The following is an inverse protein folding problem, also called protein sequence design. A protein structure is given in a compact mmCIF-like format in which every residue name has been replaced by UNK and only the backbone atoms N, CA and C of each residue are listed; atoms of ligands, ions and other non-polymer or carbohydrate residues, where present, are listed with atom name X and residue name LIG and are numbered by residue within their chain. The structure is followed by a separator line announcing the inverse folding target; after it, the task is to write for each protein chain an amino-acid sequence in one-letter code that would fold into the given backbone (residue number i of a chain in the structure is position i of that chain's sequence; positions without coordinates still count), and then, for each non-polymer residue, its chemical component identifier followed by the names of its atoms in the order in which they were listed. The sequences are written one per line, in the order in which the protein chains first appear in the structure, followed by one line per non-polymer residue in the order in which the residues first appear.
data_IF_662389996967
#
_entry.id   IF_662389996967
#
_cell.length_a   1.000
_cell.length_b   1.000
_cell.length_c   1.000
_cell.angle_alpha   90.00
_cell.angle_beta   90.00
_cell.angle_gamma   90.00
#
_symmetry.space_group_name_H-M   'P 1'
#
loop_
_entity.id
_entity.type
_entity.pdbx_description
1 polymer ?
#
# COMPACT_ATOMS: atom_id res chain seq x y z
N UNK A 1 -20.18 28.96 11.23
CA UNK A 1 -20.76 27.62 10.49
C UNK A 1 -19.50 26.43 10.67
N UNK A 2 -19.81 25.63 11.04
CA UNK A 2 -19.33 24.72 11.19
C UNK A 2 -19.22 23.69 10.12
N UNK A 3 -17.56 23.32 9.74
CA UNK A 3 -17.29 22.51 8.75
C UNK A 3 -16.10 21.39 9.52
N UNK A 4 -16.44 20.83 10.93
CA UNK A 4 -15.09 20.40 11.68
C UNK A 4 -14.76 18.79 10.95
N UNK A 5 -15.62 18.45 10.59
CA UNK A 5 -15.56 17.07 9.61
C UNK A 5 -16.64 17.10 8.61
N UNK A 6 -15.39 17.03 7.17
CA UNK A 6 -15.77 16.63 5.99
C UNK A 6 -15.91 15.12 6.31
N UNK A 7 -17.37 14.69 6.05
CA UNK A 7 -17.54 12.85 5.60
C UNK A 7 -16.88 12.50 4.80
N UNK A 8 -16.17 10.98 4.61
CA UNK A 8 -15.90 11.01 3.41
C UNK A 8 -16.77 11.09 2.06
N UNK A 9 -15.86 11.81 1.41
CA UNK A 9 -16.47 11.76 -0.16
C UNK A 9 -15.91 10.39 -0.90
N UNK A 10 -16.69 9.51 -1.27
CA UNK A 10 -16.62 8.74 -1.57
C UNK A 10 -16.07 8.77 -3.62
N UNK A 11 -16.34 9.95 -4.34
CA UNK A 11 -15.46 10.78 -5.07
C UNK A 11 -13.68 10.64 -4.97
N UNK A 12 -13.61 11.07 -3.68
CA UNK A 12 -12.08 10.80 -3.70
C UNK A 12 -11.32 9.25 -3.97
N UNK A 13 -11.49 9.16 -4.70
CA UNK A 13 -10.92 7.72 -4.86
C UNK A 13 -9.69 8.47 -5.82
N UNK A 14 -8.54 7.20 -5.44
CA UNK A 14 -7.35 7.45 -6.11
C UNK A 14 -7.40 7.42 -7.65
N UNK A 15 -8.11 7.02 -8.22
CA UNK A 15 -8.21 6.90 -9.75
C UNK A 15 -8.68 8.39 -10.27
N UNK A 16 -10.05 9.02 -9.50
CA UNK A 16 -9.95 10.45 -9.92
C UNK A 16 -8.59 11.67 -9.65
N UNK A 17 -8.29 11.21 -8.31
CA UNK A 17 -6.91 11.79 -7.64
C UNK A 17 -5.60 12.19 -8.79
N UNK A 18 -5.45 10.62 -9.80
CA UNK A 18 -4.47 10.52 -10.68
C UNK A 18 -5.26 11.20 -11.92
N UNK A 19 -6.56 11.13 -12.24
CA UNK A 19 -6.65 11.35 -13.12
C UNK A 19 -6.92 10.21 -14.17
N UNK A 20 -6.67 8.65 -14.19
CA UNK A 20 -6.87 7.39 -14.73
C UNK A 20 -8.43 7.02 -14.91
N UNK A 21 -8.11 6.02 -15.92
CA UNK A 21 -9.27 5.17 -16.67
C UNK A 21 -9.35 3.96 -16.23
N UNK A 22 -10.20 3.51 -17.07
CA UNK A 22 -10.22 1.80 -16.94
C UNK A 22 -9.00 1.26 -17.67
N UNK A 23 -8.20 2.00 -18.67
CA UNK A 23 -6.98 1.44 -19.36
C UNK A 23 -5.73 1.74 -18.55
N UNK A 24 -6.02 2.37 -17.36
CA UNK A 24 -4.80 2.53 -16.75
C UNK A 24 -3.75 1.20 -17.06
N UNK A 25 -2.65 1.10 -17.04
CA UNK A 25 -1.43 0.74 -17.34
C UNK A 25 -0.35 0.15 -15.96
N UNK A 26 0.39 -0.85 -15.96
CA UNK A 26 1.55 -1.26 -15.14
C UNK A 26 2.63 -0.07 -15.38
N UNK A 27 2.48 0.02 -16.84
CA UNK A 27 3.80 1.06 -17.72
C UNK A 27 3.88 2.87 -16.84
N UNK A 28 2.53 2.92 -16.93
CA UNK A 28 1.64 4.11 -16.50
C UNK A 28 2.24 4.48 -15.15
N UNK A 29 2.05 3.55 -14.49
CA UNK A 29 2.44 3.90 -12.68
C UNK A 29 3.57 3.86 -12.53
N UNK A 30 4.33 2.70 -13.17
CA UNK A 30 5.87 2.89 -12.71
C UNK A 30 6.37 3.76 -13.60
N UNK A 31 6.12 4.72 -14.65
CA UNK A 31 6.57 5.71 -15.27
C UNK A 31 6.71 6.96 -14.66
N UNK A 32 5.38 7.33 -13.34
CA UNK A 32 4.74 8.37 -12.45
C UNK A 32 5.79 8.20 -11.18
N UNK A 33 5.60 6.88 -10.88
CA UNK A 33 5.69 6.64 -9.54
C UNK A 33 7.46 5.62 -9.09
N UNK A 34 8.40 6.21 -8.55
CA UNK A 34 9.41 5.71 -8.17
C UNK A 34 8.92 4.25 -7.43
N UNK A 35 8.37 4.34 -6.57
CA UNK A 35 7.99 3.57 -5.42
C UNK A 35 6.51 3.96 -5.08
N UNK A 36 5.70 2.86 -5.16
CA UNK A 36 4.59 2.64 -4.70
C UNK A 36 4.28 1.66 -3.46
N UNK A 37 3.61 2.18 -2.66
CA UNK A 37 3.77 1.07 -1.16
C UNK A 37 2.00 0.77 -1.34
N UNK A 38 2.14 -0.35 -0.19
CA UNK A 38 0.63 -0.91 0.47
C UNK A 38 0.35 -0.92 1.54
N UNK A 39 -0.90 -0.13 2.58
CA UNK A 39 -1.14 0.20 3.55
C UNK A 39 -0.97 -1.40 4.54
N UNK A 40 -1.17 -2.49 3.47
CA UNK A 40 -1.16 -3.91 4.47
C UNK A 40 0.69 -4.18 4.81
N UNK A 41 1.22 -3.16 3.62
CA UNK A 41 2.56 -3.78 4.31
C UNK A 41 3.55 -2.42 4.19
N UNK A 42 2.96 -1.31 5.40
CA UNK A 42 3.29 -0.03 6.08
C UNK A 42 4.81 0.22 6.10
N UNK A 43 4.93 -0.63 6.71
CA UNK A 43 6.84 -0.97 7.41
C UNK A 43 7.44 -1.45 6.42
N UNK A 44 7.44 -1.76 5.48
CA UNK A 44 7.78 -2.63 4.18
C UNK A 44 7.96 -1.59 2.73
N UNK A 45 6.49 -0.71 3.00
CA UNK A 45 6.78 0.45 2.22
C UNK A 45 7.41 1.49 2.32
N UNK A 46 7.81 1.86 3.69
CA UNK A 46 8.76 2.31 4.70
C UNK A 46 10.02 2.08 4.00
N UNK A 47 10.70 0.79 4.19
CA UNK A 47 11.54 0.62 4.03
C UNK A 47 11.99 0.24 1.94
N UNK A 48 11.17 0.45 1.26
CA UNK A 48 11.12 1.02 -0.07
C UNK A 48 11.88 2.58 -0.49
N UNK A 49 11.14 2.84 0.27
CA UNK A 49 11.17 4.32 -0.18
C UNK A 49 12.40 4.81 0.70
N UNK A 50 12.93 4.27 2.08
CA UNK A 50 14.07 4.44 2.55
C UNK A 50 15.71 4.16 1.57
N UNK A 51 15.07 3.13 1.03
CA UNK A 51 16.61 2.65 0.49
C UNK A 51 16.52 3.20 -1.39
N UNK A 52 15.45 3.66 -1.68
CA UNK A 52 15.05 4.41 -2.86
C UNK A 52 15.91 5.76 -2.78
N UNK A 53 15.73 6.47 -1.29
CA UNK A 53 16.82 7.39 -1.08
C UNK A 53 18.00 7.31 -0.70
N UNK A 54 18.28 6.68 -0.12
CA UNK A 54 19.70 6.13 0.67
C UNK A 54 20.29 5.40 -0.21
N UNK A 55 20.08 4.45 -1.30
CA UNK A 55 20.70 3.50 -1.86
C UNK A 55 21.29 2.66 -0.85
N UNK A 56 20.78 2.40 0.10
CA UNK A 56 21.67 1.36 0.83
C UNK A 56 20.14 0.75 1.49
N UNK A 57 20.63 -0.48 2.23
CA UNK A 57 19.65 -1.16 3.14
C UNK A 57 19.60 -0.92 4.72
N UNK A 58 18.62 -0.26 5.19
CA UNK A 58 19.17 0.10 7.02
C UNK A 58 18.79 -1.48 7.10
N UNK A 59 19.71 -1.57 8.51
CA UNK A 59 19.41 -3.11 9.34
C UNK A 59 18.32 -3.07 9.43
N UNK A 60 17.50 -2.47 9.96
CA UNK A 60 16.36 -2.62 10.51
C UNK A 60 14.98 -3.46 9.47
N UNK A 61 15.34 -3.26 8.13
CA UNK A 61 14.65 -3.36 7.13
C UNK A 61 14.89 -4.86 6.74
N UNK A 62 16.75 -5.16 6.72
CA UNK A 62 16.60 -6.82 6.41
C UNK A 62 16.49 -7.65 7.47
N UNK A 63 16.11 -8.65 6.99
CA UNK A 63 15.39 -9.65 7.97
C UNK A 63 16.04 -11.17 7.58
N UNK A 64 17.04 -10.91 6.43
CA UNK A 64 17.94 -12.31 6.24
C UNK A 64 18.45 -13.30 7.43
N UNK A 65 18.53 -12.77 8.49
CA UNK A 65 19.44 -13.05 9.85
C UNK A 65 18.25 -12.98 10.70
N UNK A 66 17.01 -12.60 10.65
CA UNK A 66 16.11 -12.22 11.89
C UNK A 66 15.00 -13.83 11.92
N UNK A 67 15.28 -14.91 12.60
CA UNK A 67 14.48 -15.54 12.99
C UNK A 67 13.05 -14.93 13.30
N UNK A 68 11.91 -15.36 12.90
CA UNK A 68 10.35 -15.24 12.36
C UNK A 68 9.69 -14.30 13.49
N UNK A 69 10.43 -13.88 14.94
CA UNK A 69 10.36 -13.84 16.54
C UNK A 69 10.68 -12.72 16.84
N UNK A 70 11.68 -11.60 15.85
CA UNK A 70 11.88 -10.11 16.75
C UNK A 70 12.03 -9.08 15.89
N UNK A 71 11.69 -8.80 15.27
CA UNK A 71 10.94 -7.66 14.30
C UNK A 71 9.58 -6.83 15.05
N UNK A 72 9.82 -6.59 16.02
CA UNK A 72 9.42 -5.02 16.33
C UNK A 72 10.06 -3.91 16.34
N UNK A 73 9.41 -4.00 14.75
CA UNK A 73 9.22 -2.66 13.80
C UNK A 73 7.57 -2.11 14.64
N UNK A 74 8.08 -1.10 15.41
CA UNK A 74 6.70 -0.84 16.14
C UNK A 74 5.98 0.11 15.53
N UNK A 75 5.12 -1.03 14.58
CA UNK A 75 3.61 -0.38 14.22
C UNK A 75 3.22 0.24 15.59
N UNK A 76 3.38 1.23 15.89
CA UNK A 76 2.83 1.07 16.89
C UNK A 76 1.28 1.99 16.82
N UNK A 77 0.56 0.64 16.83
CA UNK A 77 -1.43 0.20 17.20
C UNK A 77 -1.11 1.48 17.76
N UNK A 78 -2.11 2.64 16.97
CA UNK A 78 -2.57 4.23 17.39
C UNK A 78 -3.93 3.62 18.55
N UNK A 79 -4.11 2.45 18.37
CA UNK A 79 -5.14 2.16 19.74
C UNK A 79 -7.11 2.31 18.91
N UNK A 80 -6.75 2.58 17.44
CA UNK A 80 -7.57 2.83 16.75
C UNK A 80 -8.80 1.56 15.49
N UNK A 81 -9.53 0.82 16.48
CA UNK A 81 -10.63 0.00 15.29
C UNK A 81 -10.01 0.61 13.96
N UNK A 82 -10.13 -0.03 12.88
CA UNK A 82 -9.95 0.14 11.96
C UNK A 82 -11.62 0.47 11.52
N UNK A 83 -11.55 1.20 10.79
CA UNK A 83 -12.86 2.00 10.50
C UNK A 83 -13.95 1.52 9.70
N UNK A 84 -13.82 0.24 9.18
CA UNK A 84 -14.60 -0.93 8.77
C UNK A 84 -14.70 -1.89 9.87
N UNK A 85 -14.13 -2.22 10.62
CA UNK A 85 -13.87 -3.40 11.49
C UNK A 85 -15.40 -3.49 12.22
N UNK A 86 -16.09 -2.71 12.32
CA UNK A 86 -17.56 -2.98 12.87
C UNK A 86 -18.74 -3.16 11.69
N UNK A 87 -18.22 -2.97 10.85
CA UNK A 87 -19.09 -2.49 9.89
C UNK A 87 -19.78 -3.79 9.16
N UNK A 88 -20.82 -4.53 8.84
CA UNK A 88 -21.50 -5.63 8.55
C UNK A 88 -21.67 -4.93 7.38
N UNK A 89 -21.05 -5.53 6.41
CA UNK A 89 -21.83 -5.23 4.77
C UNK A 89 -22.42 -6.65 4.33
N UNK A 90 -23.87 -6.32 3.93
CA UNK A 90 -24.28 -7.61 3.18
C UNK A 90 -23.69 -7.82 1.69
N UNK A 91 -23.85 -9.01 1.15
CA UNK A 91 -23.34 -9.90 -0.46
C UNK A 91 -23.92 -8.27 -1.11
N UNK A 92 -24.93 -7.82 -1.16
CA UNK A 92 -25.52 -6.85 -1.97
C UNK A 92 -24.69 -5.43 -2.23
N UNK A 93 -24.48 -4.95 -1.12
CA UNK A 93 -23.50 -3.46 -0.38
C UNK A 93 -22.12 -3.94 -0.83
N UNK A 94 -21.79 -5.08 -0.91
CA UNK A 94 -20.44 -5.57 -1.33
C UNK A 94 -20.43 -5.15 -3.03
N UNK A 95 -21.32 -6.24 -3.45
CA UNK A 95 -21.68 -6.05 -5.51
C UNK A 95 -21.95 -4.38 -5.72
N UNK A 96 -22.71 -4.11 -4.74
CA UNK A 96 -22.73 -2.40 -4.85
C UNK A 96 -21.14 -1.27 -5.18
N UNK A 97 -20.59 -1.50 -3.61
CA UNK A 97 -19.11 -1.26 -3.69
C UNK A 97 -18.31 -1.86 -4.84
N UNK A 98 -17.99 -3.01 -4.91
CA UNK A 98 -17.71 -3.14 -6.40
C UNK A 98 -17.61 -2.50 -7.52
N UNK A 99 -18.65 -2.12 -7.97
CA UNK A 99 -19.28 -1.53 -8.89
C UNK A 99 -18.78 0.06 -9.00
N UNK A 100 -18.66 0.54 -7.56
CA UNK A 100 -18.33 1.68 -7.47
C UNK A 100 -16.86 1.66 -7.73
N UNK A 101 -16.41 1.08 -6.93
CA UNK A 101 -14.44 1.05 -6.71
C UNK A 101 -13.80 0.22 -7.69
N UNK A 102 -14.35 -0.02 -8.64
CA UNK A 102 -14.18 -0.68 -10.06
C UNK A 102 -12.44 -0.56 -10.79
N UNK A 103 -12.34 1.00 -11.12
CA UNK A 103 -11.64 1.35 -11.01
C UNK A 103 -10.01 1.50 -10.28
N UNK A 104 -10.27 1.76 -9.12
CA UNK A 104 -9.41 1.63 -7.91
C UNK A 104 -9.09 0.35 -7.66
N UNK A 105 -10.31 -0.75 -8.13
CA UNK A 105 -9.73 -1.97 -7.15
C UNK A 105 -8.66 -2.53 -8.16
N UNK A 106 -8.97 -2.42 -10.08
CA UNK A 106 -7.71 -2.67 -10.91
C UNK A 106 -6.38 -1.79 -10.72
N UNK A 107 -6.74 0.04 -10.25
CA UNK A 107 -5.56 0.20 -10.21
C UNK A 107 -4.86 -0.32 -8.57
N UNK A 108 -5.48 -0.75 -7.71
CA UNK A 108 -5.36 -1.36 -6.69
C UNK A 108 -4.62 -2.36 -7.08
N UNK A 109 -4.93 -3.74 -7.63
CA UNK A 109 -4.20 -5.10 -8.13
C UNK A 109 -2.61 -4.29 -8.97
N UNK A 110 -2.88 -3.67 -9.59
CA UNK A 110 -1.86 -3.44 -10.29
C UNK A 110 0.12 -2.84 -9.56
N UNK A 111 -1.23 -2.03 -8.16
CA UNK A 111 -0.10 -1.50 -7.45
C UNK A 111 0.16 -2.59 -6.59
N UNK A 112 -0.31 -4.06 -6.34
CA UNK A 112 0.11 -4.66 -5.64
C UNK A 112 1.46 -5.50 -6.42
N UNK A 113 1.08 -5.86 -7.59
CA UNK A 113 1.97 -6.13 -8.83
C UNK A 113 3.12 -5.49 -8.54
N UNK A 114 3.33 -4.16 -8.88
CA UNK A 114 4.36 -3.22 -8.93
C UNK A 114 5.09 -3.77 -7.44
N UNK A 115 4.43 -3.33 -6.51
CA UNK A 115 4.76 -3.67 -4.49
C UNK A 115 5.83 -4.52 -5.03
N UNK A 116 5.18 -5.74 -5.20
CA UNK A 116 6.07 -7.16 -5.03
C UNK A 116 7.35 -6.90 -5.83
N UNK A 117 7.12 -6.40 -7.10
CA UNK A 117 8.47 -6.84 -7.90
C UNK A 117 9.60 -5.52 -7.28
N UNK A 118 9.32 -4.36 -6.30
CA UNK A 118 9.91 -4.01 -5.84
C UNK A 118 10.89 -4.35 -4.71
N UNK A 119 9.83 -5.46 -4.19
CA UNK A 119 10.90 -5.96 -3.32
C UNK A 119 11.50 -6.89 -3.96
N UNK A 120 11.26 -7.28 -4.75
CA UNK A 120 11.81 -8.66 -4.91
C UNK A 120 13.08 -8.06 -5.65
N UNK A 121 12.93 -6.92 -6.59
CA UNK A 121 14.29 -5.98 -7.05
C UNK A 121 15.44 -5.95 -5.96
N UNK A 122 14.80 -5.16 -4.73
CA UNK A 122 15.53 -4.42 -3.51
C UNK A 122 16.31 -6.33 -3.42
N UNK A 123 15.94 -6.93 -3.04
CA UNK A 123 16.27 -8.34 -2.42
C UNK A 123 17.51 -8.84 -3.26
N UNK A 124 17.13 -9.06 -4.73
CA UNK A 124 18.12 -9.42 -5.47
C UNK A 124 19.14 -8.37 -5.96
N UNK A 125 18.97 -6.86 -5.86
CA UNK A 125 20.04 -6.03 -5.92
C UNK A 125 21.04 -6.15 -4.85
N UNK A 126 20.51 -5.94 -3.45
CA UNK A 126 21.26 -5.59 -2.21
C UNK A 126 21.23 -7.55 -2.15
N UNK A 127 21.10 -8.24 -2.20
CA UNK A 127 21.38 -9.84 -1.64
C UNK A 127 20.75 -9.79 -0.37
N UNK A 128 19.57 -9.33 0.12
CA UNK A 128 18.48 -9.19 1.39
C UNK A 128 17.49 -10.21 0.89
N UNK A 129 16.91 -10.66 2.54
CA UNK A 129 15.56 -10.72 2.42
C UNK A 129 14.74 -9.60 3.08
N UNK A 130 14.35 -8.38 2.80
CA UNK A 130 12.97 -7.42 3.00
C UNK A 130 11.86 -8.08 3.99
N UNK A 131 11.88 -7.05 4.65
CA UNK A 131 10.99 -7.99 6.17
C UNK A 131 9.50 -7.36 5.49
N UNK A 132 8.58 -8.63 5.53
CA UNK A 132 7.15 -8.56 4.92
C UNK A 132 6.20 -8.33 6.09
N UNK A 133 5.85 -7.26 6.50
CA UNK A 133 4.85 -6.79 7.79
C UNK A 133 4.00 -5.89 7.81
#
# INVERSE_FOLDING_TARGET
MHDRYRCFDPRNKMSVHLGVGESVTKTQLTEEFDIIGLLPYFATSTCLMAIDVLQTVPESCDCSSKTTETLEVAVKDHGVKSHGDTMQITQSQSDLIEQLIRIDAHLYKLSEEIFFEAVERVNTKYSVKLCMM
#
